data_IF_102339936709
#
_entry.id   IF_102339936709
#
_cell.length_a   1.000
_cell.length_b   1.000
_cell.length_c   1.000
_cell.angle_alpha   90.00
_cell.angle_beta   90.00
_cell.angle_gamma   90.00
#
_symmetry.space_group_name_H-M   'P 1'
#
loop_
_entity.id
_entity.type
_entity.pdbx_description
1 polymer ?
#
# COMPACT_ATOMS: atom_id res chain seq x y z
N UNK A 1 24.20 10.41 2.88
CA UNK A 1 23.92 9.20 3.65
C UNK A 1 25.38 8.32 3.97
N UNK A 2 26.22 8.31 2.78
CA UNK A 2 27.38 7.39 3.58
C UNK A 2 28.06 8.50 4.65
N UNK A 3 28.08 9.75 4.64
CA UNK A 3 28.74 10.50 6.12
C UNK A 3 28.26 10.37 7.11
N UNK A 4 26.47 9.87 7.01
CA UNK A 4 26.17 9.68 7.91
C UNK A 4 26.36 8.33 8.88
N UNK A 5 26.38 7.28 8.12
CA UNK A 5 26.19 5.93 8.34
C UNK A 5 27.43 5.49 7.88
N UNK A 6 28.55 6.37 7.69
CA UNK A 6 30.08 5.58 7.84
C UNK A 6 30.03 4.48 6.70
N UNK A 7 29.24 4.33 6.08
CA UNK A 7 29.33 3.12 5.30
C UNK A 7 29.62 3.91 3.61
N UNK A 8 30.46 3.54 2.94
CA UNK A 8 30.02 3.55 1.39
C UNK A 8 28.94 2.79 1.05
N UNK A 9 28.35 3.39 -0.33
CA UNK A 9 27.04 1.92 -1.21
C UNK A 9 27.80 1.96 -2.18
N UNK A 10 27.78 0.77 -2.90
CA UNK A 10 28.12 0.37 -4.22
C UNK A 10 26.57 -0.04 -4.85
N UNK A 11 26.89 -0.51 -6.18
CA UNK A 11 25.73 -0.44 -7.09
C UNK A 11 25.06 0.66 -7.70
N UNK A 12 24.15 1.25 -6.70
CA UNK A 12 23.19 2.87 -6.87
C UNK A 12 22.70 2.77 -8.33
N UNK A 13 21.97 2.06 -8.35
CA UNK A 13 21.37 1.69 -9.98
C UNK A 13 20.16 0.75 -10.10
N UNK A 14 19.24 0.95 -10.90
CA UNK A 14 17.93 -0.21 -10.98
C UNK A 14 18.63 -1.51 -11.53
N UNK A 15 18.25 -2.44 -10.46
CA UNK A 15 18.53 -3.96 -10.75
C UNK A 15 17.49 -4.97 -9.78
N UNK A 16 17.49 -6.04 -10.85
CA UNK A 16 16.84 -7.14 -9.90
C UNK A 16 17.49 -7.49 -8.91
N UNK A 17 16.72 -7.58 -7.21
CA UNK A 17 17.14 -7.75 -6.04
C UNK A 17 17.76 -9.11 -6.15
N UNK A 18 17.62 -10.39 -6.80
CA UNK A 18 18.28 -11.32 -6.84
C UNK A 18 19.90 -11.24 -7.64
N UNK A 19 19.58 -10.86 -8.70
CA UNK A 19 20.99 -10.74 -9.45
C UNK A 19 22.07 -9.65 -8.79
N UNK A 20 21.19 -8.41 -7.91
CA UNK A 20 22.05 -7.61 -7.29
C UNK A 20 23.16 -7.98 -6.19
N UNK A 21 22.34 -8.98 -5.44
CA UNK A 21 22.94 -9.37 -4.40
C UNK A 21 24.57 -10.39 -5.28
N UNK A 22 24.19 -11.28 -6.07
CA UNK A 22 25.23 -12.46 -6.74
C UNK A 22 26.51 -11.50 -7.73
N UNK A 23 25.67 -10.52 -7.83
CA UNK A 23 27.29 -9.43 -8.58
C UNK A 23 27.51 -9.10 -7.49
N UNK A 24 27.15 -8.16 -6.42
CA UNK A 24 27.55 -7.73 -5.44
C UNK A 24 28.16 -8.43 -4.35
N UNK A 25 27.60 -9.24 -4.11
CA UNK A 25 27.64 -9.86 -2.75
C UNK A 25 29.15 -9.97 -2.18
N UNK A 26 29.90 -10.65 -3.06
CA UNK A 26 31.39 -10.80 -2.71
C UNK A 26 32.20 -10.00 -2.55
N UNK A 27 32.00 -8.41 -3.31
CA UNK A 27 32.53 -6.82 -3.23
C UNK A 27 32.04 -6.27 -1.63
N UNK A 28 30.77 -6.71 -1.00
CA UNK A 28 30.33 -6.40 -0.31
C UNK A 28 30.91 -7.20 1.44
N UNK A 29 31.13 -8.68 0.70
CA UNK A 29 31.81 -9.31 2.23
C UNK A 29 33.14 -8.68 2.00
N UNK A 30 33.68 -8.64 1.76
CA UNK A 30 35.36 -7.86 1.30
C UNK A 30 35.31 -6.29 1.74
N UNK A 31 34.48 -5.76 1.52
CA UNK A 31 34.62 -4.05 2.13
C UNK A 31 33.84 -3.39 2.95
N UNK A 32 32.78 -4.14 3.27
CA UNK A 32 31.28 -3.60 4.12
C UNK A 32 30.33 -2.69 3.53
N UNK A 33 30.92 -2.37 1.94
CA UNK A 33 30.07 -1.41 1.52
C UNK A 33 28.58 -2.20 1.40
N UNK A 34 27.64 -1.07 1.40
CA UNK A 34 25.99 -1.24 1.32
C UNK A 34 25.80 -1.17 -0.05
N UNK A 35 25.34 -2.54 -0.47
CA UNK A 35 24.36 -2.60 -1.52
C UNK A 35 23.09 -1.64 -1.99
N UNK A 36 22.91 -0.49 -2.43
CA UNK A 36 22.07 0.34 -2.35
C UNK A 36 21.78 -0.01 -4.32
N UNK A 37 20.40 -0.13 -3.81
CA UNK A 37 19.96 -0.34 -5.29
C UNK A 37 18.21 0.07 -5.75
N UNK A 38 17.56 0.25 -6.70
CA UNK A 38 16.34 0.35 -6.89
C UNK A 38 15.75 -0.52 -7.90
N UNK A 39 14.25 -0.51 -8.27
CA UNK A 39 13.39 -0.71 -9.18
C UNK A 39 12.20 -0.33 -9.55
N UNK A 40 11.78 -1.40 -10.32
CA UNK A 40 10.55 -0.19 -11.63
C UNK A 40 9.71 0.88 -10.65
N UNK A 41 9.43 0.67 -8.80
CA UNK A 41 9.09 1.35 -8.26
C UNK A 41 9.34 2.66 -7.64
N UNK A 42 8.91 3.17 -7.16
CA UNK A 42 9.58 4.47 -6.43
C UNK A 42 10.01 3.88 -4.73
N UNK A 43 10.96 3.46 -5.22
CA UNK A 43 11.92 2.70 -3.38
C UNK A 43 13.53 2.71 -3.74
N UNK A 44 13.87 2.54 -2.77
CA UNK A 44 15.27 2.52 -2.19
C UNK A 44 15.86 1.59 -1.60
N UNK A 45 16.55 0.65 -2.27
CA UNK A 45 16.79 -0.80 -1.65
C UNK A 45 18.01 -0.83 -1.16
N UNK A 46 18.34 -1.83 0.28
CA UNK A 46 19.49 -1.91 0.94
C UNK A 46 20.26 -2.94 0.94
N UNK A 47 20.97 -3.76 0.06
CA UNK A 47 21.36 -4.92 0.67
C UNK A 47 22.74 -5.24 1.35
N UNK A 48 22.52 -6.18 2.35
CA UNK A 48 23.33 -6.31 3.57
C UNK A 48 23.45 -7.80 3.98
N UNK A 49 25.09 -8.14 4.01
CA UNK A 49 24.90 -9.56 4.51
C UNK A 49 24.86 -9.80 6.16
N UNK A 50 24.12 -10.60 6.39
CA UNK A 50 23.83 -10.71 7.94
C UNK A 50 25.00 -10.91 8.58
N UNK A 51 26.26 -11.53 8.03
CA UNK A 51 27.56 -11.68 8.84
C UNK A 51 28.37 -10.52 9.08
N UNK A 52 27.88 -9.59 8.28
CA UNK A 52 28.68 -8.20 8.05
C UNK A 52 28.32 -7.05 8.48
N UNK A 53 26.89 -7.10 8.16
CA UNK A 53 25.89 -5.98 9.14
C UNK A 53 24.46 -6.53 9.43
N UNK A 54 24.99 -6.51 10.84
CA UNK A 54 23.70 -6.95 11.44
C UNK A 54 22.14 -6.65 11.14
N UNK A 55 21.55 -7.63 11.11
CA UNK A 55 20.11 -6.73 10.91
C UNK A 55 19.54 -5.20 11.59
N UNK A 56 19.99 -5.00 12.84
CA UNK A 56 19.12 -4.05 13.40
C UNK A 56 19.94 -2.89 12.98
N UNK A 57 21.45 -3.25 12.59
CA UNK A 57 22.23 -1.77 11.95
C UNK A 57 21.88 -1.57 10.91
N UNK A 58 20.93 -2.91 9.93
CA UNK A 58 20.65 -2.54 8.58
C UNK A 58 19.70 -1.52 8.45
N UNK A 59 18.75 -1.82 9.65
CA UNK A 59 17.46 -1.54 9.69
C UNK A 59 17.31 0.27 10.13
N UNK A 60 18.88 0.79 10.65
CA UNK A 60 19.05 2.03 11.28
C UNK A 60 19.77 2.67 10.17
N UNK A 61 20.64 1.68 9.49
CA UNK A 61 21.00 2.33 7.98
C UNK A 61 19.73 3.01 7.03
N UNK A 62 18.81 2.32 7.14
CA UNK A 62 17.10 2.41 6.08
C UNK A 62 16.38 3.60 7.08
N UNK A 63 16.62 3.61 8.59
CA UNK A 63 16.24 4.84 9.01
C UNK A 63 16.52 6.24 8.73
N UNK A 64 18.37 6.02 8.46
CA UNK A 64 18.49 7.14 8.05
C UNK A 64 18.16 7.48 6.56
N UNK A 65 18.90 6.75 5.65
CA UNK A 65 17.80 6.75 4.13
C UNK A 65 16.86 7.34 4.13
N UNK A 66 15.55 6.76 5.32
CA UNK A 66 14.28 7.38 4.89
C UNK A 66 14.08 8.65 5.39
N UNK A 67 14.66 9.19 6.38
CA UNK A 67 14.92 10.78 7.16
C UNK A 67 15.39 11.53 5.86
N UNK A 68 16.48 11.02 4.66
CA UNK A 68 17.27 11.50 3.91
C UNK A 68 16.12 11.34 2.70
N UNK A 69 15.69 10.82 2.19
CA UNK A 69 14.62 10.48 1.17
C UNK A 69 13.36 11.62 1.32
N UNK A 70 13.17 13.06 1.47
CA UNK A 70 11.63 13.92 1.81
C UNK A 70 11.83 14.88 0.63
N UNK A 71 10.47 15.36 0.61
CA UNK A 71 10.70 16.64 -0.40
C UNK A 71 11.01 15.63 -1.42
N UNK A 72 11.70 16.69 -2.63
CA UNK A 72 11.61 16.06 -3.82
C UNK A 72 12.40 15.08 -4.48
N UNK A 73 13.34 14.91 -2.92
CA UNK A 73 13.98 13.42 -2.95
C UNK A 73 13.11 11.92 -2.34
N UNK A 74 11.54 12.67 -2.36
CA UNK A 74 11.30 11.53 -1.73
C UNK A 74 11.01 10.24 -2.60
N UNK A 75 10.97 9.05 -1.93
CA UNK A 75 10.88 7.46 -2.64
C UNK A 75 9.41 6.91 -1.61
N UNK A 76 8.77 6.11 -1.96
CA UNK A 76 7.75 5.54 -1.48
C UNK A 76 8.13 4.74 -0.64
N UNK A 77 9.30 3.94 0.02
CA UNK A 77 9.59 3.25 1.02
C UNK A 77 10.82 3.11 0.80
N UNK A 78 11.59 2.86 1.52
CA UNK A 78 13.28 2.34 1.77
C UNK A 78 13.13 1.10 2.22
N UNK A 79 13.84 0.05 1.84
CA UNK A 79 13.66 -1.21 1.63
C UNK A 79 14.94 -2.21 2.47
N UNK A 80 15.00 -2.74 3.77
CA UNK A 80 16.24 -3.36 3.99
C UNK A 80 16.64 -4.61 3.21
N UNK A 81 17.25 -5.16 2.75
CA UNK A 81 17.16 -6.56 2.01
C UNK A 81 18.25 -7.57 2.67
N UNK A 82 17.93 -7.86 3.71
CA UNK A 82 19.17 -8.65 4.50
C UNK A 82 19.48 -10.06 3.30
N UNK A 83 20.47 -10.67 3.36
CA UNK A 83 20.78 -12.05 2.76
C UNK A 83 21.87 -12.62 3.30
N UNK A 84 22.37 -13.69 3.15
CA UNK A 84 23.03 -14.65 3.42
C UNK A 84 23.29 -15.15 2.62
N UNK A 85 24.67 -16.12 2.69
CA UNK A 85 25.21 -17.55 1.96
C UNK A 85 27.11 -17.11 1.82
N UNK A 86 27.88 -17.79 0.99
CA UNK A 86 29.01 -17.58 1.16
C UNK A 86 30.08 -16.75 -0.81
N UNK A 87 28.89 -17.38 -1.21
CA UNK A 87 29.34 -16.97 -2.60
C UNK A 87 28.10 -16.40 -3.63
N UNK A 88 27.96 -16.19 -4.57
CA UNK A 88 27.33 -15.50 -5.72
C UNK A 88 26.25 -16.76 -6.00
N UNK A 89 26.76 -18.33 -6.11
CA UNK A 89 26.28 -19.50 -6.27
C UNK A 89 24.74 -19.69 -5.37
N UNK A 90 25.03 -19.52 -3.27
CA UNK A 90 24.19 -19.45 -2.71
C UNK A 90 23.68 -18.07 -2.20
N UNK A 91 23.73 -16.56 -2.65
CA UNK A 91 23.14 -15.94 -1.81
C UNK A 91 21.86 -16.01 -2.03
N UNK A 92 20.91 -15.84 -0.97
CA UNK A 92 19.90 -16.03 -0.52
C UNK A 92 19.10 -14.83 0.69
N UNK A 93 18.50 -14.00 -0.11
CA UNK A 93 17.79 -13.09 0.92
C UNK A 93 17.03 -13.88 2.28
N UNK A 94 17.13 -13.29 3.10
CA UNK A 94 16.17 -13.71 4.16
C UNK A 94 14.96 -13.19 4.31
N UNK A 95 14.26 -13.86 5.12
CA UNK A 95 12.67 -13.00 5.37
C UNK A 95 12.92 -11.92 6.70
N UNK A 96 14.10 -11.61 7.05
CA UNK A 96 14.16 -10.26 7.56
C UNK A 96 14.09 -8.74 6.82
N UNK A 97 13.97 -8.68 5.68
CA UNK A 97 13.07 -7.64 5.57
C UNK A 97 11.98 -7.03 5.98
N UNK A 98 12.60 -5.67 5.77
CA UNK A 98 11.55 -4.53 6.72
C UNK A 98 11.64 -3.21 5.91
N UNK A 99 10.38 -2.79 5.61
CA UNK A 99 10.13 -1.93 4.85
C UNK A 99 9.46 -0.12 5.42
N UNK A 100 10.55 0.54 4.97
CA UNK A 100 9.81 2.14 5.89
C UNK A 100 9.81 2.84 5.14
N UNK A 101 7.77 2.73 5.29
CA UNK A 101 7.11 3.70 4.16
C UNK A 101 7.15 4.96 4.74
N UNK A 102 6.96 5.84 3.58
CA UNK A 102 7.32 7.42 3.65
C UNK A 102 5.58 7.46 4.56
N UNK A 103 5.57 8.55 5.28
CA UNK A 103 4.69 9.12 6.21
C UNK A 103 3.88 9.95 4.92
N UNK A 104 2.25 9.87 4.99
CA UNK A 104 1.95 10.87 4.36
C UNK A 104 2.53 12.32 4.92
N UNK A 105 2.91 13.14 3.59
CA UNK A 105 3.18 14.58 3.77
C UNK A 105 2.29 15.71 4.85
N UNK A 106 0.65 15.26 4.69
CA UNK A 106 -0.06 16.17 5.43
C UNK A 106 -0.85 15.26 6.38
N UNK A 107 -1.76 16.49 6.95
CA UNK A 107 -2.86 15.19 7.53
C UNK A 107 -3.56 14.54 6.50
N UNK A 108 -4.13 13.39 6.32
CA UNK A 108 -5.02 12.38 5.75
C UNK A 108 -6.59 12.67 5.88
N UNK A 109 -7.73 12.18 5.66
CA UNK A 109 -9.11 11.88 6.25
C UNK A 109 -8.76 11.08 7.38
N UNK A 110 -8.10 9.75 7.24
CA UNK A 110 -7.72 9.28 8.62
C UNK A 110 -7.31 9.99 9.63
N UNK A 111 -6.47 10.68 9.71
CA UNK A 111 -5.81 11.52 11.14
C UNK A 111 -7.43 12.66 11.04
N UNK A 112 -8.05 12.74 10.40
CA UNK A 112 -9.45 13.68 10.43
C UNK A 112 -10.22 12.71 11.41
N UNK A 113 -10.66 11.91 11.31
CA UNK A 113 -11.54 10.95 11.63
C UNK A 113 -10.82 10.47 12.78
N UNK A 114 -9.73 10.19 13.48
CA UNK A 114 -9.26 9.34 14.88
C UNK A 114 -8.90 10.71 15.39
N UNK A 115 -8.45 12.07 14.91
CA UNK A 115 -8.87 13.11 15.66
C UNK A 115 -10.06 13.83 16.66
N UNK A 116 -10.95 12.81 15.90
CA UNK A 116 -12.48 13.77 16.47
C UNK A 116 -13.33 12.38 16.75
N UNK A 117 -12.43 11.62 17.43
CA UNK A 117 -12.76 10.43 18.18
C UNK A 117 -13.12 9.05 17.50
N UNK A 118 -13.52 8.68 16.01
CA UNK A 118 -14.13 8.16 15.14
C UNK A 118 -13.08 6.88 15.03
N UNK A 119 -13.40 5.87 14.78
CA UNK A 119 -12.67 4.74 14.12
C UNK A 119 -12.12 4.39 13.00
N UNK A 120 -10.85 4.00 12.62
CA UNK A 120 -10.61 3.99 11.69
C UNK A 120 -9.98 2.89 11.68
N UNK A 121 -10.57 1.76 11.44
CA UNK A 121 -10.31 0.31 10.95
C UNK A 121 -10.01 0.00 9.47
N UNK A 122 -8.60 -0.06 9.38
CA UNK A 122 -7.79 -0.63 8.22
C UNK A 122 -7.40 -2.11 8.38
N UNK A 123 -8.14 -2.97 6.69
CA UNK A 123 -8.12 -4.04 6.23
C UNK A 123 -7.40 -4.21 5.33
N UNK A 124 -5.84 -5.06 5.19
CA UNK A 124 -5.25 -5.55 3.96
C UNK A 124 -3.96 -4.82 4.57
N UNK A 125 -3.46 -3.81 3.09
CA UNK A 125 -1.89 -3.17 3.14
C UNK A 125 -2.41 -1.87 3.94
N UNK A 126 -4.05 -1.17 3.65
CA UNK A 126 -4.25 0.26 4.09
C UNK A 126 -2.87 1.13 5.52
N UNK A 127 -3.26 -0.27 6.50
CA UNK A 127 -1.52 0.44 7.46
C UNK A 127 -0.54 0.95 6.88
N UNK A 128 -0.07 -0.55 5.91
CA UNK A 128 1.52 0.19 5.34
C UNK A 128 1.45 0.97 4.53
N UNK A 129 0.28 0.97 3.84
CA UNK A 129 0.20 2.61 2.79
C UNK A 129 0.02 4.11 3.76
N UNK A 130 -0.73 3.91 4.26
CA UNK A 130 -0.70 5.35 5.48
C UNK A 130 0.30 5.64 6.40
N UNK A 131 1.29 4.00 6.63
CA UNK A 131 2.45 3.98 7.67
C UNK A 131 1.92 4.39 9.03
N UNK A 132 0.80 3.61 9.14
CA UNK A 132 0.04 3.88 10.65
C UNK A 132 -0.99 5.20 11.00
N UNK A 133 -0.44 5.82 10.17
CA UNK A 133 -0.72 7.56 10.61
C UNK A 133 -2.37 7.27 10.62
N UNK A 134 -3.10 7.58 11.12
CA UNK A 134 -4.62 8.35 11.52
C UNK A 134 -5.26 6.65 11.82
N UNK A 135 -4.99 5.69 11.86
CA UNK A 135 -5.59 4.58 12.16
C UNK A 135 -5.60 3.63 13.56
N UNK A 136 -6.93 3.61 14.07
CA UNK A 136 -7.02 3.04 15.13
C UNK A 136 -6.69 1.62 15.65
N UNK A 137 -7.36 0.83 14.38
CA UNK A 137 -7.44 -0.64 14.51
C UNK A 137 -7.08 -1.62 12.98
N UNK A 138 -6.48 -2.24 12.95
CA UNK A 138 -5.64 -3.20 11.81
C UNK A 138 -5.68 -4.31 11.91
N UNK A 139 -6.45 -4.84 10.61
CA UNK A 139 -6.25 -6.33 10.33
C UNK A 139 -5.51 -6.96 8.91
N UNK A 140 -4.17 -7.77 9.07
CA UNK A 140 -3.63 -8.30 8.44
C UNK A 140 -4.63 -9.02 6.93
N UNK A 141 -4.42 -9.19 6.19
CA UNK A 141 -4.92 -10.47 5.21
C UNK A 141 -4.44 -11.13 4.42
N UNK A 142 -4.38 -12.46 4.02
CA UNK A 142 -4.02 -13.16 3.32
C UNK A 142 -4.16 -13.34 1.89
N UNK A 143 -5.29 -12.62 1.52
CA UNK A 143 -6.06 -11.96 0.14
C UNK A 143 -7.40 -11.83 0.17
N UNK A 144 -7.92 -11.94 -0.98
CA UNK A 144 -9.52 -10.92 -1.36
C UNK A 144 -10.35 -11.52 -0.46
N UNK A 145 -10.36 -13.13 -0.39
CA UNK A 145 -11.16 -13.94 0.61
C UNK A 145 -11.44 -13.34 2.15
N UNK A 146 -10.23 -13.75 2.43
CA UNK A 146 -10.17 -13.34 3.74
C UNK A 146 -10.61 -11.68 4.17
N UNK A 147 -10.19 -11.12 2.88
CA UNK A 147 -10.29 -9.48 3.34
C UNK A 147 -11.72 -8.97 3.25
N UNK A 148 -12.74 -9.96 2.76
CA UNK A 148 -14.12 -9.95 2.42
C UNK A 148 -15.16 -10.15 3.48
N UNK A 149 -14.79 -11.73 4.15
CA UNK A 149 -14.95 -12.44 5.62
C UNK A 149 -14.50 -11.29 6.86
N UNK A 150 -13.46 -10.39 6.76
CA UNK A 150 -13.01 -9.80 7.97
C UNK A 150 -13.78 -8.21 7.76
N UNK A 151 -14.35 -8.01 6.86
CA UNK A 151 -15.50 -6.76 6.57
C UNK A 151 -16.42 -7.44 7.10
N UNK A 152 -17.06 -8.36 7.07
CA UNK A 152 -18.43 -8.88 7.16
C UNK A 152 -18.38 -9.28 8.68
N UNK A 153 -17.45 -9.38 9.31
CA UNK A 153 -17.44 -9.59 10.84
C UNK A 153 -17.58 -7.98 11.71
N UNK A 154 -16.36 -7.19 10.73
CA UNK A 154 -16.74 -6.09 11.43
C UNK A 154 -18.03 -5.19 11.18
N UNK A 155 -18.40 -5.13 10.09
CA UNK A 155 -19.59 -4.74 10.12
C UNK A 155 -20.76 -4.86 11.04
N UNK A 156 -20.87 -6.24 11.21
CA UNK A 156 -21.66 -6.72 12.32
C UNK A 156 -21.31 -6.01 13.69
N UNK A 157 -20.32 -5.90 13.98
CA UNK A 157 -19.72 -4.86 15.33
C UNK A 157 -20.40 -3.48 15.27
N UNK A 158 -20.79 -2.71 16.65
CA UNK A 158 -20.88 -1.26 17.15
C UNK A 158 -19.83 -0.70 17.13
N UNK A 159 -19.66 0.37 15.71
CA UNK A 159 -18.65 1.25 15.67
C UNK A 159 -18.74 2.57 14.70
N UNK A 160 -18.62 4.10 14.93
CA UNK A 160 -18.80 4.62 14.45
C UNK A 160 -17.33 5.57 13.83
N UNK A 161 -17.33 5.26 12.55
CA UNK A 161 -16.03 5.12 11.72
C UNK A 161 -15.82 4.80 10.71
N UNK A 162 -14.56 4.96 10.07
CA UNK A 162 -14.12 4.52 8.55
C UNK A 162 -13.86 2.81 8.69
N UNK A 163 -14.36 2.09 8.13
CA UNK A 163 -13.43 0.43 7.99
C UNK A 163 -13.12 0.53 6.32
N UNK A 164 -11.73 0.55 6.49
CA UNK A 164 -11.04 0.73 4.78
C UNK A 164 -10.37 -0.44 4.65
N UNK A 165 -11.02 -1.32 3.52
CA UNK A 165 -10.22 -2.34 3.28
C UNK A 165 -9.79 -2.22 1.66
N UNK A 166 -8.44 -2.89 1.59
CA UNK A 166 -8.09 -2.71 0.17
C UNK A 166 -7.35 -4.90 -0.23
N UNK A 167 -8.55 -4.59 -1.42
CA UNK A 167 -8.69 -6.12 -1.83
C UNK A 167 -6.99 -5.89 -2.64
N UNK A 168 -6.41 -7.08 -2.15
CA UNK A 168 -4.77 -6.64 -2.62
C UNK A 168 -4.72 -7.76 -4.06
N UNK A 169 -5.61 -8.94 -4.22
CA UNK A 169 -5.05 -9.86 -5.10
C UNK A 169 -5.53 -9.85 -6.66
N UNK A 170 -6.38 -8.24 -6.80
CA UNK A 170 -6.33 -7.57 -8.17
C UNK A 170 -5.02 -7.39 -8.92
N UNK A 171 -4.35 -6.41 -7.85
CA UNK A 171 -3.11 -6.38 -8.42
C UNK A 171 -2.14 -7.32 -8.25
N UNK A 172 -1.94 -8.20 -6.52
CA UNK A 172 -0.91 -8.89 -6.51
C UNK A 172 -1.10 -10.09 -7.73
N UNK A 173 -1.81 -10.91 -7.77
CA UNK A 173 -2.07 -11.72 -7.83
C UNK A 173 -2.54 -11.98 -10.11
N UNK A 174 -3.38 -10.79 -9.87
CA UNK A 174 -4.05 -10.79 -11.39
C UNK A 174 -3.07 -10.03 -12.40
N UNK A 175 -3.70 -8.90 -11.69
CA UNK A 175 -3.07 -7.16 -12.26
C UNK A 175 -1.56 -7.71 -12.96
N UNK A 176 -0.38 -7.47 -12.28
CA UNK A 176 0.77 -7.55 -12.43
C UNK A 176 1.17 -9.07 -13.30
N UNK A 177 0.41 -10.15 -13.27
CA UNK A 177 0.71 -11.30 -14.07
C UNK A 177 0.00 -11.43 -15.22
N UNK A 178 -0.93 -10.66 -15.60
CA UNK A 178 -1.43 -10.53 -16.54
C UNK A 178 -2.48 -11.86 -16.75
N UNK A 179 -2.90 -12.12 -15.63
CA UNK A 179 -3.74 -12.77 -15.47
C UNK A 179 -5.60 -12.54 -15.82
N UNK A 180 -5.60 -12.66 -17.09
CA UNK A 180 -7.04 -12.26 -16.99
C UNK A 180 -8.14 -12.85 -16.63
N UNK A 181 -8.18 -14.07 -16.95
CA UNK A 181 -9.75 -15.04 -16.32
C UNK A 181 -9.59 -14.98 -14.82
N UNK A 182 -8.02 -14.89 -14.11
CA UNK A 182 -8.30 -14.81 -12.75
C UNK A 182 -8.44 -13.40 -12.34
N UNK A 183 -8.59 -12.27 -13.27
CA UNK A 183 -9.45 -11.24 -12.25
C UNK A 183 -10.37 -10.97 -12.44
N UNK A 184 -10.86 -11.49 -13.72
CA UNK A 184 -12.51 -11.58 -13.88
C UNK A 184 -13.35 -12.86 -12.99
N UNK A 185 -12.58 -13.93 -12.57
CA UNK A 185 -12.85 -15.00 -11.60
C UNK A 185 -13.10 -14.04 -10.25
N UNK A 186 -11.79 -12.82 -9.94
CA UNK A 186 -12.19 -12.12 -8.69
C UNK A 186 -12.99 -11.09 -8.49
N UNK A 187 -13.55 -10.96 -9.99
CA UNK A 187 -14.27 -9.44 -9.45
C UNK A 187 -15.88 -10.01 -9.33
N UNK A 188 -15.93 -11.65 -10.51
CA UNK A 188 -16.88 -12.22 -10.14
C UNK A 188 -17.30 -12.56 -8.75
N UNK A 189 -16.18 -12.87 -7.84
CA UNK A 189 -16.42 -13.63 -6.10
C UNK A 189 -16.47 -12.55 -5.43
N UNK A 190 -16.04 -10.86 -5.59
CA UNK A 190 -16.29 -9.73 -4.90
C UNK A 190 -18.32 -9.77 -5.30
N UNK A 191 -18.44 -9.83 -6.59
CA UNK A 191 -19.69 -9.79 -6.89
C UNK A 191 -21.01 -10.07 -6.25
N UNK A 192 -20.56 -11.60 -6.14
CA UNK A 192 -21.59 -12.59 -5.28
C UNK A 192 -21.50 -12.10 -3.67
N UNK A 193 -20.48 -11.86 -3.26
CA UNK A 193 -19.76 -11.24 -2.04
C UNK A 193 -20.86 -9.76 -1.51
N UNK A 194 -20.31 -9.02 -2.71
CA UNK A 194 -21.36 -7.31 -2.09
C UNK A 194 -22.81 -7.41 -2.40
N UNK A 195 -23.32 -8.79 -2.79
CA UNK A 195 -24.77 -8.90 -2.67
C UNK A 195 -25.19 -9.28 -1.55
N UNK A 196 -24.91 -9.70 -0.77
CA UNK A 196 -25.08 -10.24 0.51
C UNK A 196 -24.36 -9.40 1.35
N UNK A 197 -23.64 -8.85 1.47
CA UNK A 197 -22.66 -8.12 2.13
C UNK A 197 -23.78 -6.28 2.29
N UNK A 198 -24.25 -6.24 0.89
CA UNK A 198 -25.22 -4.97 0.91
C UNK A 198 -26.38 -5.18 1.74
N UNK A 199 -27.22 -6.63 1.56
CA UNK A 199 -28.11 -6.90 2.03
C UNK A 199 -28.23 -6.85 3.82
N UNK A 200 -26.89 -7.01 4.51
CA UNK A 200 -26.43 -7.21 5.83
C UNK A 200 -25.94 -5.72 6.39
N UNK A 201 -25.83 -4.10 5.43
CA UNK A 201 -25.38 -3.09 5.75
C UNK A 201 -26.80 -2.66 6.94
N UNK A 202 -26.15 -2.22 7.95
CA UNK A 202 -27.17 -0.91 8.68
C UNK A 202 -27.84 0.22 7.68
N UNK A 203 -28.61 0.55 7.92
CA UNK A 203 -29.35 1.83 7.41
C UNK A 203 -28.80 2.81 7.19
N UNK A 204 -27.52 2.93 8.24
CA UNK A 204 -26.86 4.37 8.28
C UNK A 204 -25.53 3.91 7.49
N UNK A 205 -25.04 2.76 7.50
CA UNK A 205 -24.36 2.67 6.75
C UNK A 205 -23.82 3.12 5.17
N UNK A 206 -22.88 3.60 5.11
CA UNK A 206 -22.32 3.90 3.56
C UNK A 206 -21.18 2.87 3.02
N UNK A 207 -21.78 2.55 2.12
CA UNK A 207 -19.99 1.74 0.82
C UNK A 207 -19.57 2.45 0.03
N UNK A 208 -18.68 2.75 0.20
CA UNK A 208 -17.90 3.33 -1.39
C UNK A 208 -16.98 2.14 -1.83
N UNK A 209 -17.20 1.91 -3.62
CA UNK A 209 -16.05 1.11 -3.98
C UNK A 209 -15.14 1.89 -4.94
N UNK A 210 -13.57 1.75 -4.54
CA UNK A 210 -12.82 2.65 -5.42
C UNK A 210 -11.74 1.69 -6.05
N UNK A 211 -10.98 1.94 -6.85
CA UNK A 211 -9.77 1.95 -7.25
C UNK A 211 -8.46 2.89 -6.47
N UNK A 212 -7.30 2.23 -6.24
CA UNK A 212 -6.55 3.37 -5.70
C UNK A 212 -5.31 3.35 -7.39
N UNK A 213 -5.57 2.82 -8.58
CA UNK A 213 -5.00 2.98 -10.17
C UNK A 213 -5.69 1.81 -10.70
N UNK A 214 -5.76 2.34 -12.06
CA UNK A 214 -5.83 1.11 -13.10
C UNK A 214 -4.85 0.01 -13.14
N UNK A 215 -5.37 -0.67 -14.06
CA UNK A 215 -4.65 -2.36 -14.07
C UNK A 215 -5.43 -3.14 -14.71
N UNK A 216 -5.25 -2.81 -16.03
CA UNK A 216 -5.30 -3.75 -17.68
C UNK A 216 -5.02 -5.09 -17.38
N UNK A 217 -5.32 -6.40 -16.80
CA UNK A 217 -4.86 -7.42 -17.24
C UNK A 217 -4.45 -7.76 -18.64
N UNK A 218 -5.19 -7.24 -19.55
CA UNK A 218 -5.17 -7.35 -20.53
C UNK A 218 -3.95 -7.14 -21.31
N UNK A 219 -3.08 -6.00 -20.86
CA UNK A 219 -2.26 -5.13 -21.71
C UNK A 219 -1.04 -5.36 -21.28
N UNK A 220 -0.84 -6.32 -22.39
CA UNK A 220 0.29 -7.17 -22.40
C UNK A 220 2.18 -6.28 -22.77
N UNK A 221 2.06 -4.80 -22.45
CA UNK A 221 3.55 -4.16 -23.02
C UNK A 221 4.13 -4.00 -21.68
N UNK A 222 3.28 -4.46 -20.29
CA UNK A 222 4.00 -3.45 -19.40
C UNK A 222 4.00 -4.81 -18.15
N UNK A 223 4.57 -5.02 -17.21
CA UNK A 223 3.83 -5.95 -16.04
C UNK A 223 3.63 -4.69 -15.10
N UNK A 224 3.80 -3.94 -15.09
CA UNK A 224 3.13 -2.36 -14.36
C UNK A 224 1.58 -2.05 -14.41
N UNK A 225 1.76 -1.06 -13.54
CA UNK A 225 -0.11 -0.55 -13.59
C UNK A 225 -0.60 0.09 -14.61
N UNK A 226 -1.78 0.43 -14.93
CA UNK A 226 -2.13 1.39 -16.08
C UNK A 226 -3.06 2.52 -15.56
N UNK A 227 -3.34 3.02 -17.02
CA UNK A 227 -3.73 4.61 -16.53
C UNK A 227 -5.10 4.81 -16.82
N UNK A 228 -5.89 3.71 -17.09
CA UNK A 228 -7.38 4.22 -16.43
C UNK A 228 -7.93 4.68 -15.51
N UNK A 229 -9.01 5.55 -15.90
CA UNK A 229 -10.00 6.69 -14.99
C UNK A 229 -10.67 5.06 -14.13
N UNK A 230 -10.61 5.21 -12.66
CA UNK A 230 -11.07 4.38 -12.11
C UNK A 230 -12.43 4.71 -11.08
N UNK A 231 -13.33 3.66 -10.87
CA UNK A 231 -14.86 3.47 -10.55
C UNK A 231 -14.76 4.61 -9.24
N UNK A 232 -16.45 5.03 -9.15
CA UNK A 232 -16.47 5.58 -7.52
C UNK A 232 -18.12 5.10 -7.74
N UNK A 233 -18.22 3.92 -6.97
CA UNK A 233 -19.19 3.08 -6.87
C UNK A 233 -20.03 4.03 -5.06
N UNK A 234 -21.28 4.07 -5.27
CA UNK A 234 -21.69 4.64 -4.26
C UNK A 234 -22.95 3.76 -3.63
N UNK A 235 -23.11 3.30 -2.53
CA UNK A 235 -24.70 2.70 -2.29
C UNK A 235 -25.12 3.14 -0.45
N UNK A 236 -26.09 3.13 -0.02
CA UNK A 236 -26.54 3.33 1.33
C UNK A 236 -28.09 3.13 1.53
N UNK A 237 -28.35 2.40 2.04
CA UNK A 237 -30.05 2.57 1.91
C UNK A 237 -30.73 3.27 1.94
N UNK A 238 -30.20 4.57 2.76
CA UNK A 238 -30.68 5.99 3.36
C UNK A 238 -30.88 6.62 1.56
N UNK A 239 -29.63 6.29 0.65
CA UNK A 239 -29.22 7.22 -0.28
C UNK A 239 -29.71 6.97 -1.84
N UNK A 240 -30.43 7.70 -2.41
CA UNK A 240 -30.98 8.01 -3.91
C UNK A 240 -30.28 7.06 -4.27
N UNK A 241 -30.73 5.71 -5.42
CA UNK A 241 -29.92 5.49 -6.35
C UNK A 241 -30.09 5.96 -7.63
N UNK A 242 -29.10 5.75 -8.40
CA UNK A 242 -29.06 6.26 -10.07
C UNK A 242 -28.70 7.64 -10.65
N UNK A 243 -28.05 8.36 -8.84
CA UNK A 243 -27.23 9.73 -9.34
C UNK A 243 -25.70 8.87 -10.30
N UNK A 244 -25.82 9.98 -11.08
CA UNK A 244 -24.36 10.32 -11.63
C UNK A 244 -23.39 11.27 -11.22
N UNK A 245 -22.64 11.20 -10.74
CA UNK A 245 -21.72 11.93 -9.98
C UNK A 245 -20.33 12.59 -11.42
N UNK A 246 -20.78 12.29 -12.28
CA UNK A 246 -19.74 12.24 -13.62
C UNK A 246 -17.83 12.20 -13.38
N UNK A 247 -17.22 12.35 -14.01
CA UNK A 247 -15.82 12.67 -13.83
C UNK A 247 -15.37 13.37 -12.93
N UNK A 248 -14.63 12.93 -11.76
CA UNK A 248 -13.62 13.56 -10.64
C UNK A 248 -11.85 14.00 -11.36
N UNK A 249 -11.45 14.63 -10.57
CA UNK A 249 -10.27 15.44 -10.44
C UNK A 249 -9.51 14.74 -9.55
N UNK A 250 -8.92 13.46 -9.33
CA UNK A 250 -8.20 13.50 -8.39
C UNK A 250 -9.37 12.54 -7.36
N UNK A 251 -8.68 11.85 -6.40
CA UNK A 251 -9.05 10.56 -5.15
C UNK A 251 -9.67 11.48 -3.91
N UNK A 252 -9.64 12.59 -3.81
CA UNK A 252 -10.00 13.50 -2.71
C UNK A 252 -10.95 14.10 -2.11
N UNK A 253 -12.21 13.84 -4.12
CA UNK A 253 -13.43 13.49 -3.01
C UNK A 253 -13.77 12.72 -2.63
N UNK A 254 -13.68 11.15 -2.67
CA UNK A 254 -13.69 10.36 -1.83
C UNK A 254 -13.18 10.87 -0.27
N UNK A 255 -12.41 11.28 0.01
CA UNK A 255 -12.08 11.72 1.26
C UNK A 255 -13.09 13.15 2.22
N UNK A 256 -12.51 14.10 1.31
CA UNK A 256 -14.14 15.23 1.47
C UNK A 256 -15.59 14.34 1.88
N UNK A 257 -16.11 13.13 0.74
CA UNK A 257 -17.51 12.89 1.24
C UNK A 257 -16.91 11.96 2.18
N UNK A 258 -16.12 11.44 2.93
CA UNK A 258 -16.12 10.12 4.06
C UNK A 258 -16.46 11.35 4.95
N UNK A 259 -14.99 12.58 5.28
CA UNK A 259 -15.70 13.26 6.19
C UNK A 259 -16.76 14.27 6.30
N UNK A 260 -17.23 14.69 5.55
CA UNK A 260 -18.65 15.42 5.66
C UNK A 260 -19.91 14.31 6.15
N UNK A 261 -19.82 12.90 5.88
CA UNK A 261 -20.70 11.91 6.11
C UNK A 261 -20.91 12.48 7.73
N UNK A 262 -19.70 12.37 8.37
CA UNK A 262 -19.15 12.68 10.12
C UNK A 262 -19.45 13.74 10.17
N UNK A 263 -19.77 14.93 9.50
CA UNK A 263 -20.27 16.31 9.53
C UNK A 263 -18.72 17.04 9.90
N UNK A 264 -17.35 16.93 9.15
CA UNK A 264 -16.08 16.90 9.77
C UNK A 264 -15.85 17.68 8.89
N UNK A 265 -15.11 18.62 9.07
CA UNK A 265 -14.43 19.76 7.61
C UNK A 265 -13.32 19.15 6.91
N UNK A 266 -13.03 19.26 5.91
CA UNK A 266 -11.98 18.75 4.93
C UNK A 266 -11.73 20.05 4.62
N UNK A 267 -10.37 20.09 3.70
CA UNK A 267 -10.44 21.52 2.83
C UNK A 267 -9.32 20.33 1.80
N UNK A 268 -9.58 18.89 1.28
CA UNK A 268 -8.70 18.60 0.37
C UNK A 268 -9.59 19.41 -1.02
N UNK A 269 -8.32 19.39 -1.87
CA UNK A 269 -9.23 19.35 -3.55
C UNK A 269 -10.45 18.73 -3.92
N UNK A 270 -10.82 19.17 -4.60
CA UNK A 270 -12.03 18.85 -5.52
C UNK A 270 -13.24 18.70 -4.93
N UNK A 271 -13.69 18.94 -3.59
CA UNK A 271 -14.66 18.94 -2.88
C UNK A 271 -15.36 17.71 -2.54
N UNK A 272 -16.22 17.49 -1.66
CA UNK A 272 -17.26 16.16 -1.54
C UNK A 272 -18.45 16.28 -2.89
N UNK A 273 -18.59 14.67 -2.87
CA UNK A 273 -19.71 14.44 -3.60
C UNK A 273 -20.82 14.35 -2.37
N UNK A 274 -22.30 14.78 -3.37
CA UNK A 274 -23.44 15.23 -2.91
C UNK A 274 -24.41 13.84 -2.49
N UNK A 275 -24.26 13.00 -1.86
CA UNK A 275 -25.26 12.34 -1.08
C UNK A 275 -26.50 12.06 -1.41
#
# INVERSE_FOLDING_TARGET
>A
FEKRTGRKCICNKPYSGTEVIKKYGEEHLKTGDLILYTSADSVCQIAAHEAVVPVEQLYSYCETARELLTGDLAVGRVIARPFTGTSADNFKRTSNRHDFALSPPSPTMLDILEKHGKDVISIGKIRDIFNGKGITCSYKTTGNADGMDRIREISRKDFSGLCFLNLVDFDMLYGHRRDVDGYAQALTDFDRFLGGFMEDMKPDDLLMITADHGCDPAYMKTTDHTREDVPVLIYGKSIPGGRDYGVRDGFTCVANTVCRQFGLESDFYGGALEL
#
